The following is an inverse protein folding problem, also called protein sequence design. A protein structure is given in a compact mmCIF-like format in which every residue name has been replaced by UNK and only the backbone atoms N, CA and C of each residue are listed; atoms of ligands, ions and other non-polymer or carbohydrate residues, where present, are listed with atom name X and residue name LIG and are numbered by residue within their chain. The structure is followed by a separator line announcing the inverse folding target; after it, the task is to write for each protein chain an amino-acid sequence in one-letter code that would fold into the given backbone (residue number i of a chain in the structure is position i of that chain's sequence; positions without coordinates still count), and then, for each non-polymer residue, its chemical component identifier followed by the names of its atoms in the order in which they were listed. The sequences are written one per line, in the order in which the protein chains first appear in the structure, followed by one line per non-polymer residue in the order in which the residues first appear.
data_IF_964978798978
#
_entry.id   IF_964978798978
#
_cell.length_a   1.000
_cell.length_b   1.000
_cell.length_c   1.000
_cell.angle_alpha   90.00
_cell.angle_beta   90.00
_cell.angle_gamma   90.00
#
_symmetry.space_group_name_H-M   'P 1'
#
loop_
_entity.id
_entity.type
_entity.pdbx_description
1 polymer ?
#
# COMPACT_ATOMS: atom_id res chain seq x y z
N UNK A 1 16.78 -15.50 0.98
CA UNK A 1 17.81 -16.22 1.52
C UNK A 1 17.77 -16.80 2.68
N UNK A 2 17.63 -15.67 3.61
CA UNK A 2 17.38 -15.99 5.17
C UNK A 2 16.42 -16.68 5.17
N UNK A 3 15.04 -17.00 4.64
CA UNK A 3 14.18 -18.05 4.73
C UNK A 3 14.79 -19.66 4.07
N UNK A 4 15.34 -19.32 3.43
CA UNK A 4 16.04 -20.81 2.80
C UNK A 4 16.99 -21.42 4.26
N UNK A 5 17.59 -20.23 4.84
CA UNK A 5 18.51 -20.65 5.82
C UNK A 5 18.02 -20.94 7.39
N UNK A 6 16.40 -20.85 7.22
CA UNK A 6 15.67 -21.15 8.56
C UNK A 6 15.93 -19.43 9.25
N UNK A 7 16.75 -18.73 8.62
CA UNK A 7 16.46 -17.77 9.77
C UNK A 7 14.86 -16.96 9.57
N UNK A 8 14.66 -16.18 10.49
CA UNK A 8 13.08 -15.68 10.62
C UNK A 8 13.10 -14.05 10.94
N UNK A 9 14.53 -13.51 10.78
CA UNK A 9 15.07 -12.45 11.94
C UNK A 9 15.85 -11.92 10.11
N UNK A 10 15.75 -10.73 9.42
CA UNK A 10 16.86 -9.78 9.01
C UNK A 10 17.52 -9.25 9.82
N UNK A 11 18.95 -9.19 9.47
CA UNK A 11 19.61 -8.75 9.62
C UNK A 11 19.90 -6.94 10.14
N UNK A 12 20.78 -6.43 10.74
CA UNK A 12 20.40 -4.65 11.00
C UNK A 12 21.07 -4.07 9.11
N UNK A 13 21.40 -4.37 8.45
CA UNK A 13 22.11 -3.98 7.41
C UNK A 13 21.45 -4.68 6.29
N UNK A 14 20.97 -6.12 6.37
CA UNK A 14 19.97 -6.47 5.42
C UNK A 14 18.60 -5.60 5.17
N UNK A 15 18.07 -4.86 6.28
CA UNK A 15 16.60 -4.23 6.53
C UNK A 15 16.82 -2.89 6.17
N UNK A 16 18.14 -2.43 6.86
CA UNK A 16 18.17 -0.80 6.28
C UNK A 16 18.17 -0.99 4.44
N UNK A 17 18.60 -1.87 4.10
CA UNK A 17 19.03 -2.01 2.75
C UNK A 17 17.37 -2.02 2.03
N UNK A 18 16.91 -2.91 2.60
CA UNK A 18 15.30 -2.47 1.75
C UNK A 18 14.49 -1.57 2.47
N UNK A 19 14.94 -0.67 3.78
CA UNK A 19 14.19 0.55 3.69
C UNK A 19 14.38 1.60 3.05
N UNK A 20 15.93 1.53 2.21
CA UNK A 20 16.54 2.38 1.70
C UNK A 20 16.14 2.14 0.39
N UNK A 21 15.77 1.34 -0.63
CA UNK A 21 15.23 1.13 -1.48
C UNK A 21 13.55 1.69 -1.85
N UNK A 22 12.56 1.64 -0.88
CA UNK A 22 11.50 1.91 -0.71
C UNK A 22 11.53 3.61 -0.30
N UNK A 23 12.90 4.18 -0.29
CA UNK A 23 13.42 5.53 -0.04
C UNK A 23 12.94 6.20 1.26
N UNK A 24 12.87 5.30 2.34
CA UNK A 24 12.37 5.60 3.65
C UNK A 24 13.73 5.89 4.10
N UNK A 25 13.57 7.59 4.69
CA UNK A 25 15.02 7.73 5.26
C UNK A 25 15.55 7.60 6.79
N UNK A 26 16.98 6.71 6.93
CA UNK A 26 17.39 6.05 7.80
C UNK A 26 18.89 6.65 8.14
N UNK A 27 18.77 6.63 9.60
CA UNK A 27 19.98 7.53 10.28
C UNK A 27 21.31 6.07 9.84
N UNK A 28 22.12 7.07 9.05
CA UNK A 28 23.81 6.52 8.53
C UNK A 28 24.39 5.80 10.04
N UNK A 29 24.60 3.69 9.31
CA UNK A 29 25.08 3.25 10.71
C UNK A 29 26.18 2.75 10.03
N UNK A 30 26.60 2.40 10.48
CA UNK A 30 28.27 1.83 10.41
C UNK A 30 28.35 0.26 11.30
N UNK A 31 28.85 -0.74 10.98
CA UNK A 31 28.99 -1.88 11.71
C UNK A 31 30.42 -1.76 11.90
N UNK A 32 30.71 -1.94 13.65
CA UNK A 32 32.29 -2.23 13.88
C UNK A 32 32.29 -3.28 14.35
N UNK A 33 33.35 -4.37 13.91
CA UNK A 33 33.38 -5.95 14.43
C UNK A 33 34.45 -5.82 15.76
N UNK A 34 35.02 -3.99 15.92
CA UNK A 34 35.96 -4.32 16.64
C UNK A 34 35.87 -2.95 17.34
N UNK A 35 36.46 -2.56 18.37
CA UNK A 35 37.10 -1.42 18.80
C UNK A 35 37.50 -0.03 18.30
N UNK A 36 38.59 -1.15 17.21
CA UNK A 36 39.36 0.40 16.40
C UNK A 36 38.42 0.80 15.26
N UNK A 37 37.61 -0.27 14.48
CA UNK A 37 36.80 0.06 13.48
C UNK A 37 35.96 0.66 14.18
N UNK A 38 34.85 1.16 15.13
CA UNK A 38 34.02 1.41 15.64
C UNK A 38 34.88 3.22 16.22
N UNK A 39 36.09 3.29 16.25
CA UNK A 39 36.97 4.77 16.68
C UNK A 39 36.73 4.98 15.17
N UNK A 40 37.31 4.26 14.04
CA UNK A 40 37.19 4.85 12.77
C UNK A 40 36.16 5.51 12.10
N UNK A 41 35.07 4.62 12.46
CA UNK A 41 33.33 5.28 11.64
C UNK A 41 32.90 6.75 12.55
N UNK A 42 33.43 6.80 14.13
CA UNK A 42 32.62 7.58 14.89
C UNK A 42 33.63 8.88 14.57
N UNK A 43 34.90 8.82 14.14
CA UNK A 43 35.96 9.77 13.64
C UNK A 43 35.46 10.57 12.05
N UNK A 44 34.87 9.41 11.47
CA UNK A 44 34.32 10.25 9.90
C UNK A 44 33.09 10.75 10.01
N UNK A 45 32.19 10.00 10.97
CA UNK A 45 30.83 10.69 11.17
C UNK A 45 31.04 12.23 12.05
N UNK A 46 31.83 12.17 13.29
CA UNK A 46 31.82 12.85 14.25
C UNK A 46 31.18 13.10 15.33
N UNK A 47 31.96 12.96 16.76
CA UNK A 47 30.96 13.24 17.89
C UNK A 47 30.24 13.98 18.06
N UNK A 48 29.17 13.69 18.76
CA UNK A 48 28.31 12.49 19.56
C UNK A 48 28.04 11.94 18.74
N UNK A 49 28.31 10.42 19.50
CA UNK A 49 28.10 8.90 18.56
C UNK A 49 26.99 8.04 19.68
N UNK A 50 26.38 7.01 18.76
CA UNK A 50 25.83 5.98 19.57
C UNK A 50 26.33 4.90 19.30
N UNK A 51 26.82 4.05 20.37
CA UNK A 51 27.29 2.51 20.05
C UNK A 51 26.08 1.89 20.51
N UNK A 52 25.39 0.84 19.57
CA UNK A 52 24.15 -0.30 19.88
C UNK A 52 24.84 -1.62 19.16
N UNK A 53 24.96 -2.66 20.37
CA UNK A 53 24.97 -3.84 19.77
C UNK A 53 24.45 -4.65 18.84
N UNK A 54 25.31 -5.57 18.50
CA UNK A 54 24.52 -6.36 17.18
C UNK A 54 24.99 -7.30 16.97
N UNK A 55 23.52 -7.89 16.93
CA UNK A 55 23.35 -9.77 17.19
C UNK A 55 22.44 -9.95 16.48
N UNK A 56 22.70 -11.21 16.02
CA UNK A 56 21.58 -11.81 15.23
C UNK A 56 20.57 -12.48 17.01
N UNK A 57 21.30 -12.50 17.95
CA UNK A 57 20.85 -13.16 19.26
C UNK A 57 20.17 -12.41 19.77
N UNK A 58 20.12 -11.08 19.88
CA UNK A 58 19.86 -10.19 20.62
C UNK A 58 18.33 -9.43 19.71
N UNK A 59 17.45 -9.77 20.40
CA UNK A 59 16.41 -8.74 19.27
C UNK A 59 15.92 -7.61 19.89
N UNK A 60 15.79 -7.48 21.05
CA UNK A 60 15.75 -6.02 21.67
C UNK A 60 17.31 -5.35 22.72
N UNK A 61 17.64 -4.51 22.02
CA UNK A 61 19.02 -4.11 22.65
C UNK A 61 18.78 -3.71 24.01
N UNK A 62 17.61 -2.64 24.03
CA UNK A 62 17.47 -1.80 26.00
C UNK A 62 17.46 -2.68 26.73
N UNK A 63 16.73 -4.52 26.36
CA UNK A 63 16.60 -5.35 27.64
C UNK A 63 17.96 -5.85 28.07
N UNK A 64 18.97 -5.67 27.17
CA UNK A 64 20.55 -5.81 27.59
C UNK A 64 21.18 -5.21 27.81
N UNK A 65 21.01 -3.94 28.43
CA UNK A 65 21.67 -2.42 28.37
C UNK A 65 22.74 -1.94 26.59
N UNK A 66 21.92 -2.73 25.30
CA UNK A 66 22.76 -2.94 24.51
C UNK A 66 22.96 -1.63 23.70
N UNK A 67 22.69 -0.45 24.66
CA UNK A 67 23.08 1.04 23.87
C UNK A 67 23.32 2.01 24.48
N UNK A 68 24.93 2.38 24.25
CA UNK A 68 25.38 3.30 24.51
C UNK A 68 25.29 4.64 23.98
N UNK A 69 24.58 5.84 24.44
CA UNK A 69 24.34 6.90 23.68
C UNK A 69 25.66 7.87 24.41
N UNK A 70 25.57 9.25 23.65
CA UNK A 70 26.40 10.59 23.84
C UNK A 70 28.10 10.47 24.52
N UNK A 71 28.30 9.32 23.28
CA UNK A 71 29.93 8.89 23.47
C UNK A 71 30.22 10.34 22.73
N UNK A 72 31.41 11.26 23.30
CA UNK A 72 32.03 12.46 22.73
C UNK A 72 33.77 12.54 22.62
N UNK A 73 34.01 11.49 22.49
CA UNK A 73 35.92 11.15 22.43
C UNK A 73 36.14 9.79 21.79
N UNK A 74 36.97 9.76 21.40
CA UNK A 74 38.00 8.07 21.24
C UNK A 74 37.86 7.48 22.57
N UNK A 75 38.38 8.32 23.76
CA UNK A 75 38.75 7.34 24.33
C UNK A 75 37.84 6.71 25.44
N UNK A 76 36.47 7.78 25.56
CA UNK A 76 35.00 7.44 26.02
C UNK A 76 33.89 6.59 24.63
N UNK A 77 34.92 6.20 23.43
CA UNK A 77 34.22 5.04 23.16
C UNK A 77 35.10 4.12 23.27
N UNK A 78 36.02 3.73 23.71
CA UNK A 78 36.65 2.50 23.90
C UNK A 78 36.29 1.94 24.94
N UNK A 79 36.22 2.87 26.55
CA UNK A 79 35.70 2.30 27.42
C UNK A 79 34.15 1.69 27.53
N UNK A 80 33.18 2.51 26.64
CA UNK A 80 31.61 2.38 26.60
C UNK A 80 32.16 1.35 25.41
N UNK A 81 32.88 0.77 24.90
CA UNK A 81 32.63 -0.32 23.92
C UNK A 81 33.10 -1.54 24.64
N UNK A 82 34.31 -1.69 25.70
CA UNK A 82 34.38 -2.78 26.34
C UNK A 82 33.21 -3.07 27.09
N UNK A 83 33.13 -1.84 28.40
CA UNK A 83 31.79 -2.04 29.10
C UNK A 83 30.45 -2.66 28.62
N UNK A 84 29.68 -1.87 27.53
CA UNK A 84 28.71 -2.39 26.71
C UNK A 84 28.85 -4.07 26.17
N UNK A 85 30.19 -4.61 25.86
CA UNK A 85 30.75 -5.78 25.22
C UNK A 85 30.49 -6.69 26.71
N UNK A 86 31.09 -6.13 27.80
CA UNK A 86 30.97 -6.97 28.91
C UNK A 86 29.65 -7.51 29.26
N UNK A 87 28.77 -5.99 29.22
CA UNK A 87 27.56 -6.18 30.47
C UNK A 87 26.38 -7.04 29.45
N UNK A 88 26.24 -7.34 27.98
CA UNK A 88 25.52 -7.49 27.35
C UNK A 88 26.50 -9.25 27.45
N UNK A 89 27.69 -10.34 27.68
CA UNK A 89 27.97 -10.98 27.49
C UNK A 89 27.39 -11.67 28.80
N UNK A 90 27.20 -10.06 29.88
CA UNK A 90 26.55 -11.12 31.42
C UNK A 90 25.45 -11.36 31.30
N UNK A 91 24.46 -10.77 30.96
CA UNK A 91 23.38 -10.94 30.47
C UNK A 91 22.69 -11.68 29.79
N UNK A 92 23.61 -12.02 28.37
CA UNK A 92 23.16 -13.17 27.72
C UNK A 92 24.32 -14.08 27.07
N UNK A 93 25.12 -14.69 27.93
CA UNK A 93 26.21 -15.39 27.79
C UNK A 93 26.36 -16.12 26.62
N UNK A 94 25.25 -16.66 25.87
CA UNK A 94 25.00 -17.50 24.65
C UNK A 94 24.75 -16.74 23.10
N UNK A 95 24.99 -15.56 23.44
CA UNK A 95 24.30 -14.59 22.22
C UNK A 95 25.58 -14.43 21.65
N UNK A 96 25.81 -14.72 20.19
CA UNK A 96 26.63 -14.42 19.34
C UNK A 96 26.87 -12.91 18.95
N UNK A 97 27.79 -12.55 19.30
CA UNK A 97 28.23 -10.67 18.99
C UNK A 97 28.84 -11.00 17.92
N UNK A 98 28.14 -9.90 17.05
CA UNK A 98 28.73 -9.28 15.95
C UNK A 98 29.75 -7.98 15.75
N UNK A 99 29.77 -7.57 16.90
CA UNK A 99 30.18 -6.21 16.94
C UNK A 99 29.20 -5.43 17.44
N UNK A 100 29.37 -3.80 17.17
CA UNK A 100 28.88 -3.28 17.51
C UNK A 100 28.61 -1.79 16.29
N UNK A 101 27.20 -1.43 16.33
CA UNK A 101 26.89 -0.34 15.10
C UNK A 101 27.58 0.71 15.36
N UNK A 102 27.44 1.95 14.86
CA UNK A 102 28.28 3.31 15.24
C UNK A 102 27.13 4.27 14.40
N UNK A 103 26.56 5.22 15.21
CA UNK A 103 25.76 5.95 14.20
C UNK A 103 26.08 7.37 14.86
N UNK A 104 25.51 8.66 13.92
CA UNK A 104 25.24 9.84 14.84
C UNK A 104 24.38 9.72 15.40
N UNK A 105 24.72 10.76 16.46
CA UNK A 105 23.77 10.61 17.58
C UNK A 105 23.03 11.94 16.68
N UNK A 106 21.55 12.16 17.60
CA UNK A 106 20.77 13.17 16.83
C UNK A 106 20.73 13.77 18.24
N UNK A 107 20.88 14.74 18.22
CA UNK A 107 20.76 15.93 19.67
C UNK A 107 19.47 15.89 19.98
N UNK A 108 19.03 16.80 19.50
CA UNK A 108 17.06 16.99 19.45
C UNK A 108 15.94 16.31 18.81
N UNK A 109 15.50 15.48 19.38
CA UNK A 109 14.38 14.89 18.81
C UNK A 109 13.31 15.63 19.68
N UNK A 110 12.48 16.05 18.06
CA UNK A 110 11.49 17.32 18.94
C UNK A 110 9.91 16.00 19.06
N UNK A 111 9.83 15.14 18.44
CA UNK A 111 8.54 13.88 18.46
C UNK A 111 9.14 12.84 17.98
N UNK A 112 9.33 11.53 19.08
CA UNK A 112 8.78 10.17 18.66
C UNK A 112 8.05 9.66 18.26
N UNK A 113 8.16 8.87 17.27
CA UNK A 113 6.86 7.88 16.84
C UNK A 113 7.55 7.08 16.45
N UNK A 114 6.01 5.97 16.13
CA UNK A 114 6.67 4.30 15.82
C UNK A 114 5.30 4.60 14.43
N UNK A 115 6.41 3.70 13.57
CA UNK A 115 5.33 2.98 12.61
C UNK A 115 6.32 1.52 12.09
N UNK A 116 4.61 0.92 12.62
CA UNK A 116 4.72 -0.42 12.22
C UNK A 116 4.21 -1.35 11.81
N UNK A 117 4.42 -2.91 11.38
CA UNK A 117 3.29 -3.33 10.69
C UNK A 117 3.46 -4.79 11.14
N UNK A 118 2.17 -5.16 11.37
CA UNK A 118 2.31 -7.09 11.55
C UNK A 118 0.45 -7.63 11.04
N UNK A 119 1.38 -8.97 10.83
CA UNK A 119 -0.10 -9.99 10.21
C UNK A 119 -0.59 -10.34 11.33
N UNK A 120 -1.50 -9.77 11.33
CA UNK A 120 -3.26 -10.50 12.27
C UNK A 120 -4.12 -11.57 11.51
N UNK A 121 -4.15 -12.23 12.14
CA UNK A 121 -5.00 -13.66 11.61
C UNK A 121 -6.30 -13.55 10.85
N UNK A 122 -7.10 -12.37 11.27
CA UNK A 122 -8.15 -12.11 10.75
C UNK A 122 -8.17 -11.05 9.34
N UNK A 123 -7.34 -9.80 9.96
CA UNK A 123 -7.27 -8.84 8.68
C UNK A 123 -6.08 -8.29 8.21
N UNK A 124 -5.29 -9.85 8.08
CA UNK A 124 -3.98 -10.14 7.16
C UNK A 124 -2.65 -8.77 7.83
N UNK A 125 -1.75 -8.17 6.83
CA UNK A 125 -1.32 -6.69 7.48
C UNK A 125 -1.75 -5.96 7.68
N UNK A 126 -1.54 -5.55 9.13
CA UNK A 126 -1.87 -3.93 9.68
C UNK A 126 -0.72 -3.21 10.05
N UNK A 127 -0.99 -2.06 9.34
CA UNK A 127 -0.10 -0.91 9.54
C UNK A 127 -0.52 -0.48 11.08
N UNK A 128 0.80 0.22 11.64
CA UNK A 128 0.19 1.13 13.10
C UNK A 128 1.38 2.30 12.94
N UNK A 129 0.78 3.54 13.58
CA UNK A 129 1.25 4.65 13.48
C UNK A 129 1.11 5.31 14.42
N UNK A 130 1.79 5.74 15.34
CA UNK A 130 1.90 6.66 17.15
C UNK A 130 2.96 7.38 17.42
N UNK A 131 2.79 7.98 18.64
CA UNK A 131 3.57 8.14 19.72
C UNK A 131 4.51 7.42 20.15
N UNK A 132 5.60 7.27 19.65
CA UNK A 132 7.21 6.64 20.15
C UNK A 132 7.80 6.54 21.73
N UNK A 133 8.51 5.70 21.68
CA UNK A 133 9.20 6.25 23.26
C UNK A 133 8.37 5.17 24.50
N UNK A 134 8.50 5.32 25.54
CA UNK A 134 7.81 4.83 26.87
C UNK A 134 6.43 5.01 26.93
N UNK A 135 6.01 6.31 26.51
CA UNK A 135 4.97 6.55 26.63
C UNK A 135 4.27 5.52 25.65
N UNK A 136 4.68 4.24 24.73
CA UNK A 136 3.75 3.61 24.21
C UNK A 136 2.47 2.97 24.93
N UNK A 137 3.26 2.24 25.87
CA UNK A 137 2.35 1.46 26.80
C UNK A 137 1.66 2.24 27.39
N UNK A 138 1.48 3.43 27.68
CA UNK A 138 1.00 3.97 29.07
C UNK A 138 -0.10 5.40 28.71
N UNK A 139 0.31 5.58 27.24
CA UNK A 139 -0.66 6.81 26.71
C UNK A 139 -1.79 5.79 25.52
N UNK A 140 -0.97 4.61 25.26
CA UNK A 140 -2.27 4.20 24.10
C UNK A 140 -2.47 5.16 22.85
N UNK A 141 -1.76 5.97 22.49
CA UNK A 141 -1.74 6.93 21.24
C UNK A 141 -1.10 6.14 20.07
N UNK A 142 -1.99 5.61 19.05
CA UNK A 142 -1.74 4.87 18.08
C UNK A 142 -3.33 4.77 17.21
N UNK A 143 -2.99 5.00 15.80
CA UNK A 143 -4.01 4.66 14.93
C UNK A 143 -3.69 3.37 14.23
N UNK A 144 -4.28 2.51 13.66
CA UNK A 144 -4.48 1.19 12.70
C UNK A 144 -4.60 1.48 11.30
N UNK A 145 -4.30 0.75 10.19
CA UNK A 145 -4.63 1.48 8.62
C UNK A 145 -4.23 -0.26 7.96
N UNK A 146 -5.29 0.00 7.19
CA UNK A 146 -5.01 -1.31 6.43
C UNK A 146 -4.38 -0.87 4.81
N UNK A 147 -3.08 -1.51 4.49
CA UNK A 147 -2.28 -1.25 3.10
C UNK A 147 -3.30 -2.02 2.16
N UNK A 148 -3.39 -1.86 0.99
CA UNK A 148 -2.23 0.04 0.68
C UNK A 148 -3.35 1.08 0.90
N UNK A 149 -1.86 1.92 1.70
CA UNK A 149 -2.63 3.39 1.76
C UNK A 149 -1.74 4.26 0.93
N UNK A 150 -2.43 4.95 0.65
CA UNK A 150 -1.69 6.23 -0.26
C UNK A 150 -2.12 7.52 0.35
N UNK A 151 -2.06 8.76 -0.23
CA UNK A 151 -1.21 9.61 0.86
C UNK A 151 -2.66 10.20 1.74
N UNK A 152 -4.26 10.25 1.25
CA UNK A 152 -4.97 10.61 2.21
C UNK A 152 -5.52 9.62 2.87
N UNK A 153 -5.20 8.37 2.90
CA UNK A 153 -5.41 7.22 3.96
C UNK A 153 -3.84 7.26 5.06
N UNK A 154 -2.64 8.07 4.50
CA UNK A 154 -1.77 8.09 4.93
C UNK A 154 -2.23 9.42 6.36
N UNK A 155 -2.36 10.28 5.89
CA UNK A 155 -2.84 11.70 6.46
C UNK A 155 -3.84 11.02 7.71
N UNK A 156 -4.71 10.68 7.47
CA UNK A 156 -6.22 10.24 8.09
C UNK A 156 -5.59 9.28 9.41
N UNK A 157 -4.12 8.32 8.62
CA UNK A 157 -3.76 7.17 9.45
C UNK A 157 -3.11 8.51 10.87
N UNK A 158 -2.16 9.45 10.70
CA UNK A 158 -1.78 10.34 11.40
C UNK A 158 -2.96 11.26 12.14
N UNK A 159 -3.83 11.76 11.62
CA UNK A 159 -4.89 13.09 12.08
C UNK A 159 -5.63 12.13 13.48
N UNK A 160 -5.56 10.63 13.12
CA UNK A 160 -6.25 10.02 14.24
C UNK A 160 -5.62 10.01 15.65
N UNK A 161 -4.47 10.43 15.49
CA UNK A 161 -3.38 10.01 16.93
C UNK A 161 -3.89 11.49 17.49
N UNK A 162 -2.76 11.63 18.33
CA UNK A 162 -2.82 12.62 19.49
C UNK A 162 -1.36 13.50 18.65
N UNK A 163 -0.22 12.91 18.89
CA UNK A 163 0.80 12.91 18.36
C UNK A 163 0.82 13.77 17.02
N UNK A 164 -0.26 13.70 16.30
CA UNK A 164 -0.50 14.64 15.03
C UNK A 164 -0.32 15.73 15.68
N UNK A 165 -1.26 15.73 16.42
CA UNK A 165 -1.53 18.00 16.79
C UNK A 165 -0.19 18.42 17.45
N UNK A 166 0.68 17.24 17.92
CA UNK A 166 1.51 17.81 18.81
C UNK A 166 2.92 18.09 17.36
N UNK A 167 2.58 17.34 16.33
CA UNK A 167 3.49 17.75 15.14
C UNK A 167 3.44 18.62 14.70
N UNK A 168 2.32 19.63 14.48
CA UNK A 168 1.85 20.49 13.94
C UNK A 168 2.75 21.66 14.80
N UNK A 169 3.23 21.60 15.69
CA UNK A 169 3.83 22.53 16.83
C UNK A 169 3.28 22.83 18.16
N UNK A 170 4.32 22.62 18.90
CA UNK A 170 3.79 22.47 20.51
C UNK A 170 4.93 22.79 21.40
N UNK A 171 4.94 24.16 22.32
CA UNK A 171 5.57 24.28 23.10
C UNK A 171 7.32 24.58 22.59
N UNK A 172 6.99 25.34 21.41
CA UNK A 172 8.25 25.91 20.97
C UNK A 172 8.75 25.01 20.46
N UNK A 173 8.56 23.43 20.15
CA UNK A 173 9.11 22.73 18.75
C UNK A 173 8.65 23.21 17.56
N UNK A 174 9.59 22.75 16.80
CA UNK A 174 9.45 23.06 15.36
C UNK A 174 8.39 22.02 14.66
N UNK A 175 7.61 22.28 13.73
CA UNK A 175 6.37 21.73 12.93
C UNK A 175 7.32 20.78 12.54
N UNK A 176 6.78 19.37 12.52
CA UNK A 176 6.89 18.21 11.47
C UNK A 176 6.94 18.54 10.03
N UNK A 177 7.73 17.82 9.56
CA UNK A 177 6.93 18.08 7.51
C UNK A 177 5.96 17.01 7.77
N UNK A 178 4.86 17.09 7.77
CA UNK A 178 3.76 16.11 7.27
C UNK A 178 3.55 15.23 6.36
N UNK A 179 4.42 16.25 4.93
CA UNK A 179 4.47 15.42 3.62
C UNK A 179 5.40 14.38 3.84
N UNK A 180 6.49 14.81 4.68
CA UNK A 180 7.50 13.70 4.40
C UNK A 180 7.29 12.20 5.25
N UNK A 181 6.36 12.68 6.25
CA UNK A 181 5.87 11.67 6.67
C UNK A 181 4.54 10.81 6.20
N UNK A 182 3.86 11.76 5.47
CA UNK A 182 3.16 11.00 4.61
C UNK A 182 3.60 10.06 3.29
N UNK A 183 5.10 10.85 2.40
CA UNK A 183 5.53 9.76 1.71
C UNK A 183 6.06 8.02 2.95
N UNK A 184 6.73 8.67 3.64
CA UNK A 184 7.07 7.58 4.53
C UNK A 184 5.79 6.16 4.99
N UNK A 185 4.95 7.05 4.86
CA UNK A 185 4.23 6.20 5.40
C UNK A 185 3.74 5.09 4.39
N UNK A 186 3.17 6.17 3.31
CA UNK A 186 2.93 5.59 1.88
C UNK A 186 3.92 4.25 1.17
N UNK A 187 5.36 4.65 1.31
CA UNK A 187 6.12 3.73 1.21
C UNK A 187 6.53 2.97 1.87
N UNK A 188 6.20 3.03 3.02
CA UNK A 188 6.33 1.88 4.27
C UNK A 188 5.18 0.97 3.54
N UNK A 189 4.00 1.11 3.33
CA UNK A 189 2.43 0.80 2.99
C UNK A 189 2.98 -0.48 1.64
N UNK A 190 3.75 0.38 0.79
CA UNK A 190 4.12 -0.46 -0.62
C UNK A 190 4.90 -1.49 0.19
N UNK A 191 6.16 -1.30 0.51
CA UNK A 191 6.71 -2.49 1.39
C UNK A 191 6.01 -3.47 1.47
N UNK A 192 5.14 -3.17 2.78
CA UNK A 192 4.46 -4.35 3.38
C UNK A 192 3.73 -4.82 1.91
N UNK A 193 2.71 -4.48 1.05
CA UNK A 193 2.14 -4.39 -0.18
C UNK A 193 2.79 -5.93 -1.28
N UNK A 194 4.13 -5.31 -0.99
CA UNK A 194 5.13 -6.24 -2.26
C UNK A 194 5.83 -7.22 -1.01
N UNK A 195 5.62 -7.53 -0.30
CA UNK A 195 6.20 -8.87 0.45
C UNK A 195 5.05 -9.38 1.57
N UNK A 196 4.81 -10.32 1.06
CA UNK A 196 4.39 -11.28 1.91
C UNK A 196 4.93 -11.88 2.97
N UNK A 197 6.14 -11.98 2.50
CA UNK A 197 6.73 -12.95 3.32
C UNK A 197 6.74 -12.26 4.91
N UNK A 198 6.73 -10.60 5.16
CA UNK A 198 6.73 -10.33 5.98
C UNK A 198 5.72 -10.46 7.16
N UNK A 199 6.31 -10.42 8.55
CA UNK A 199 5.78 -11.31 9.65
C UNK A 199 5.17 -9.80 10.36
N UNK A 200 6.22 -9.47 10.84
CA UNK A 200 6.39 -8.33 11.54
C UNK A 200 7.33 -7.18 11.37
N UNK A 201 6.85 -5.92 10.99
CA UNK A 201 7.98 -4.70 10.52
C UNK A 201 7.83 -3.82 11.44
N UNK A 202 8.97 -2.84 12.25
CA UNK A 202 9.01 -2.07 12.91
C UNK A 202 9.93 -0.80 12.92
N UNK A 203 9.43 0.58 12.93
CA UNK A 203 10.62 1.53 12.72
C UNK A 203 10.05 2.08 14.06
N UNK A 204 10.82 1.77 15.30
CA UNK A 204 10.86 2.18 16.19
C UNK A 204 12.69 2.83 17.17
N UNK A 205 12.78 3.82 17.30
CA UNK A 205 12.34 5.09 17.08
C UNK A 205 12.23 5.47 15.49
N UNK A 206 10.81 5.96 15.08
CA UNK A 206 10.95 7.10 13.75
C UNK A 206 10.77 8.37 14.53
N UNK A 207 12.16 8.81 14.28
CA UNK A 207 12.69 10.13 15.44
C UNK A 207 12.23 11.36 13.70
N UNK A 208 11.55 12.56 15.00
CA UNK A 208 11.60 13.96 14.06
C UNK A 208 12.26 14.95 14.93
N UNK A 209 13.58 15.55 14.01
CA UNK A 209 14.25 16.20 14.16
C UNK A 209 14.60 17.76 13.44
N UNK A 210 14.07 18.98 13.72
CA UNK A 210 14.57 20.17 12.87
C UNK A 210 13.26 20.42 11.87
N UNK A 211 12.27 19.06 11.69
CA UNK A 211 11.21 18.82 10.88
C UNK A 211 10.89 17.74 10.30
N UNK A 212 12.25 17.42 10.22
CA UNK A 212 12.53 16.20 9.07
C UNK A 212 12.64 14.16 10.35
N UNK A 213 12.13 13.70 9.44
CA UNK A 213 11.69 12.09 10.09
C UNK A 213 12.52 11.59 9.38
N UNK A 214 13.10 10.88 10.49
CA UNK A 214 14.38 9.50 9.94
C UNK A 214 13.81 8.50 10.96
N UNK A 215 14.38 7.49 10.16
CA UNK A 215 14.20 5.70 11.34
C UNK A 215 15.81 5.55 12.11
N UNK A 216 15.66 5.68 13.37
CA UNK A 216 16.98 4.98 13.79
C UNK A 216 17.68 3.99 14.04
N UNK A 217 16.17 2.91 13.96
CA UNK A 217 16.25 1.96 14.21
C UNK A 217 15.08 0.77 13.24
N UNK A 218 15.51 0.03 12.73
CA UNK A 218 14.58 -0.88 12.01
C UNK A 218 14.47 -2.26 11.86
N UNK A 219 13.65 -2.78 12.50
CA UNK A 219 13.43 -4.78 12.16
C UNK A 219 12.26 -4.96 11.48
N UNK A 220 12.90 -6.18 11.03
CA UNK A 220 12.05 -7.36 10.02
C UNK A 220 12.38 -8.62 10.29
N UNK A 221 11.17 -9.05 10.64
CA UNK A 221 11.15 -10.88 11.20
C UNK A 221 9.95 -11.33 9.80
N UNK A 222 10.47 -12.30 9.22
CA UNK A 222 9.70 -12.97 7.99
C UNK A 222 8.94 -14.28 9.00
N UNK A 223 7.75 -14.63 7.51
CA UNK A 223 7.10 -15.63 8.19
C UNK A 223 7.75 -16.99 7.83
N UNK A 224 8.15 -17.54 8.02
CA UNK A 224 8.13 -18.78 7.77
C UNK A 224 7.05 -19.93 7.14
N UNK A 225 5.90 -19.17 6.89
CA UNK A 225 4.87 -20.28 6.16
C UNK A 225 4.62 -19.39 5.06
N UNK A 226 5.30 -18.40 4.63
CA UNK A 226 5.16 -17.53 3.38
C UNK A 226 4.94 -18.24 1.72
N UNK A 227 5.59 -19.17 1.96
CA UNK A 227 6.51 -20.39 1.05
C UNK A 227 5.31 -20.55 -0.11
N UNK A 228 4.17 -20.54 0.16
CA UNK A 228 3.15 -21.52 -0.77
C UNK A 228 1.72 -20.70 -1.00
N UNK A 229 1.20 -19.69 -1.44
CA UNK A 229 0.13 -18.79 -1.44
C UNK A 229 -0.41 -18.59 -3.06
N UNK A 230 -1.94 -19.36 -3.14
CA UNK A 230 -2.16 -19.26 -4.50
C UNK A 230 -2.21 -17.85 -5.09
N UNK A 231 -3.26 -17.08 -3.93
CA UNK A 231 -3.37 -15.71 -4.37
C UNK A 231 -1.90 -14.60 -4.63
N UNK A 232 -2.01 -13.41 -5.10
CA UNK A 232 -0.06 -12.85 -5.69
C UNK A 232 -0.32 -11.61 -4.09
N UNK A 233 -1.46 -11.33 -3.24
CA UNK A 233 -1.50 -10.71 -2.26
C UNK A 233 -2.16 -11.34 -0.91
N UNK A 234 -1.75 -12.93 -0.61
CA UNK A 234 -2.79 -13.59 0.28
C UNK A 234 -2.68 -13.07 1.67
N UNK A 235 -1.49 -11.53 2.10
CA UNK A 235 -1.48 -10.90 3.65
C UNK A 235 -2.67 -10.01 3.37
N UNK A 236 -2.84 -9.73 2.30
CA UNK A 236 -4.11 -8.47 2.25
C UNK A 236 -5.43 -8.74 2.00
N UNK A 237 -6.11 -8.03 3.01
CA UNK A 237 -7.44 -7.71 3.15
C UNK A 237 -8.04 -6.82 1.83
N UNK A 238 -7.32 -5.94 1.59
CA UNK A 238 -7.55 -4.85 0.31
C UNK A 238 -6.76 -5.61 -0.42
N UNK A 239 -7.38 -5.07 -1.88
CA UNK A 239 -6.27 -5.58 -2.79
C UNK A 239 -5.73 -4.70 -3.23
N UNK A 240 -4.33 -4.74 -4.07
CA UNK A 240 -3.85 -3.17 -4.37
C UNK A 240 -4.15 -3.20 -6.01
N UNK A 241 -4.23 -1.51 -5.81
CA UNK A 241 -4.53 -1.34 -7.69
C UNK A 241 -3.91 -2.07 -8.44
N UNK A 242 -4.46 -2.90 -9.29
CA UNK A 242 -3.75 -3.87 -10.29
C UNK A 242 -3.48 -2.87 -11.41
N UNK A 243 -2.14 -2.54 -11.89
CA UNK A 243 -1.46 -1.22 -12.90
C UNK A 243 -1.30 -2.04 -13.45
N UNK A 244 -0.92 -3.91 -13.77
CA UNK A 244 -1.48 -4.62 -15.16
C UNK A 244 -2.13 -3.90 -16.14
N UNK A 245 -3.54 -3.85 -15.92
CA UNK A 245 -4.53 -3.77 -16.75
C UNK A 245 -4.50 -2.35 -16.76
N UNK A 246 -3.26 -1.51 -16.90
CA UNK A 246 -3.66 -0.06 -17.16
C UNK A 246 -3.12 -0.51 -18.99
N UNK A 247 -3.54 0.35 -19.64
CA UNK A 247 -3.01 -0.04 -21.16
C UNK A 247 -3.37 1.44 -22.78
N UNK A 248 -2.53 1.80 -23.57
CA UNK A 248 -3.05 2.33 -23.98
C UNK A 248 -3.60 1.80 -25.42
N UNK A 249 -4.99 2.31 -25.86
CA UNK A 249 -5.57 2.23 -27.25
C UNK A 249 -6.14 3.49 -27.67
N UNK A 250 -6.58 3.21 -29.38
CA UNK A 250 -6.93 3.98 -29.81
C UNK A 250 -8.59 3.95 -30.39
N UNK A 251 -9.09 5.13 -30.45
CA UNK A 251 -10.49 4.93 -31.01
C UNK A 251 -10.61 4.74 -32.33
N UNK A 252 -11.37 4.45 -33.27
CA UNK A 252 -11.47 4.23 -34.62
C UNK A 252 -11.36 5.82 -34.89
N UNK A 253 -11.63 7.17 -34.77
CA UNK A 253 -11.41 7.94 -35.32
C UNK A 253 -9.61 8.43 -34.96
N UNK A 254 -9.42 7.81 -34.10
CA UNK A 254 -7.22 8.22 -33.72
C UNK A 254 -7.44 8.69 -32.68
N UNK A 255 -8.38 9.18 -31.47
CA UNK A 255 -8.53 9.51 -30.57
C UNK A 255 -7.53 8.41 -29.29
N UNK A 256 -6.42 9.19 -28.84
CA UNK A 256 -5.73 8.22 -27.89
C UNK A 256 -6.57 8.61 -26.53
N UNK A 257 -6.92 7.37 -25.70
CA UNK A 257 -7.10 6.39 -24.73
C UNK A 257 -6.74 5.46 -23.78
N UNK A 258 -6.40 6.18 -22.55
CA UNK A 258 -5.85 5.06 -21.77
C UNK A 258 -7.21 4.28 -21.18
N UNK A 259 -7.01 2.60 -21.23
CA UNK A 259 -7.61 2.16 -20.40
C UNK A 259 -6.79 1.35 -19.44
N UNK A 260 -8.16 1.58 -17.98
CA UNK A 260 -7.01 1.60 -16.97
C UNK A 260 -8.58 0.99 -15.94
N UNK A 261 -7.75 0.51 -14.72
CA UNK A 261 -8.83 -0.10 -13.18
C UNK A 261 -9.56 1.48 -13.02
N UNK A 262 -10.41 1.44 -12.19
CA UNK A 262 -11.22 2.59 -11.74
C UNK A 262 -10.78 2.99 -10.28
N UNK A 263 -10.63 4.19 -10.08
CA UNK A 263 -9.67 4.32 -8.38
C UNK A 263 -10.49 5.34 -7.30
N UNK A 264 -10.44 5.76 -6.36
CA UNK A 264 -11.86 6.25 -5.80
C UNK A 264 -11.55 7.62 -6.12
N UNK A 265 -10.72 8.43 -6.47
CA UNK A 265 -10.25 9.35 -6.87
C UNK A 265 -10.75 9.77 -8.29
N UNK A 266 -11.16 8.68 -9.11
CA UNK A 266 -12.05 9.13 -10.07
C UNK A 266 -13.55 9.40 -10.02
N UNK A 267 -13.91 9.70 -8.99
CA UNK A 267 -15.36 10.07 -8.52
C UNK A 267 -15.60 10.83 -9.13
N UNK A 268 -14.84 12.64 -9.37
CA UNK A 268 -15.74 13.88 -10.27
C UNK A 268 -15.36 13.36 -11.03
N UNK A 269 -14.94 12.60 -12.23
CA UNK A 269 -15.15 12.20 -13.15
C UNK A 269 -16.26 11.12 -14.00
N UNK A 270 -16.02 10.34 -13.15
CA UNK A 270 -17.09 9.94 -13.27
C UNK A 270 -18.69 10.70 -13.39
N UNK A 271 -19.14 11.39 -12.10
CA UNK A 271 -20.44 12.44 -11.93
C UNK A 271 -20.07 13.19 -13.32
N UNK A 272 -19.38 13.62 -14.22
CA UNK A 272 -18.92 14.29 -14.81
C UNK A 272 -19.52 13.83 -16.16
N UNK A 273 -18.83 13.08 -16.33
CA UNK A 273 -19.60 11.65 -17.37
C UNK A 273 -20.69 11.61 -17.02
N UNK A 274 -21.49 11.15 -16.26
CA UNK A 274 -22.94 10.57 -15.93
C UNK A 274 -23.71 11.77 -15.68
N UNK A 275 -23.45 12.89 -15.82
CA UNK A 275 -23.99 13.93 -15.69
C UNK A 275 -24.31 14.86 -17.26
N UNK A 276 -23.71 13.94 -18.29
CA UNK A 276 -23.47 14.40 -19.53
C UNK A 276 -23.85 13.41 -20.80
N UNK A 277 -24.33 12.45 -19.96
CA UNK A 277 -25.05 11.34 -21.04
C UNK A 277 -26.69 11.75 -20.86
N UNK A 278 -27.00 11.40 -22.65
CA UNK A 278 -28.42 11.16 -22.86
C UNK A 278 -29.34 10.36 -21.54
N UNK A 279 -30.40 10.84 -21.72
CA UNK A 279 -31.42 10.01 -20.70
C UNK A 279 -31.67 8.44 -21.51
N UNK A 280 -30.92 8.28 -22.91
CA UNK A 280 -31.19 7.11 -23.13
C UNK A 280 -30.51 6.38 -23.26
N UNK A 281 -29.07 6.28 -22.87
CA UNK A 281 -27.93 6.29 -22.81
C UNK A 281 -27.96 5.60 -20.72
N UNK A 282 -28.79 6.35 -20.11
CA UNK A 282 -28.84 5.97 -18.80
C UNK A 282 -29.69 5.09 -18.00
N UNK A 283 -30.98 5.29 -19.10
CA UNK A 283 -31.80 4.12 -18.99
C UNK A 283 -31.46 2.84 -19.73
N UNK A 284 -30.45 2.67 -20.90
CA UNK A 284 -30.26 1.66 -21.08
C UNK A 284 -29.27 0.54 -19.80
N UNK A 285 -28.69 1.55 -19.11
CA UNK A 285 -27.51 1.34 -18.14
C UNK A 285 -28.07 0.67 -17.02
N UNK A 286 -29.25 1.50 -16.20
CA UNK A 286 -30.03 1.06 -14.79
C UNK A 286 -31.21 0.75 -14.69
N UNK A 287 -31.82 0.51 -16.04
CA UNK A 287 -33.02 -0.01 -16.57
C UNK A 287 -34.29 0.90 -15.41
N UNK A 288 -34.03 2.05 -14.97
CA UNK A 288 -34.60 2.91 -14.69
C UNK A 288 -34.35 4.38 -15.20
N UNK A 289 -35.25 5.32 -15.06
CA UNK A 289 -35.02 6.43 -15.21
C UNK A 289 -34.08 7.03 -13.89
N UNK A 290 -33.10 7.36 -13.92
CA UNK A 290 -31.80 7.99 -12.45
C UNK A 290 -31.93 9.27 -12.82
N UNK A 291 -32.57 10.51 -12.16
CA UNK A 291 -32.48 11.53 -12.78
C UNK A 291 -31.05 12.35 -12.12
N UNK A 292 -30.69 12.28 -10.65
CA UNK A 292 -29.94 12.15 -10.33
C UNK A 292 -29.02 10.99 -9.33
N UNK A 293 -27.58 10.95 -9.63
CA UNK A 293 -26.92 9.83 -9.09
C UNK A 293 -26.12 10.86 -8.24
N UNK A 294 -26.40 10.08 -6.26
CA UNK A 294 -25.47 10.91 -5.20
C UNK A 294 -24.15 10.51 -5.24
N UNK A 295 -23.50 11.91 -4.46
CA UNK A 295 -22.20 11.68 -4.29
C UNK A 295 -22.17 10.58 -3.66
N UNK A 296 -22.50 9.79 -2.84
CA UNK A 296 -21.98 8.25 -2.17
C UNK A 296 -22.65 7.72 -3.21
N UNK A 297 -23.13 7.47 -4.25
CA UNK A 297 -23.32 6.24 -5.35
C UNK A 297 -22.31 6.37 -6.23
N UNK A 298 -21.72 7.51 -6.01
CA UNK A 298 -20.83 7.38 -7.07
C UNK A 298 -19.53 7.23 -6.50
N UNK A 299 -19.21 7.55 -5.13
CA UNK A 299 -18.42 7.31 -4.24
C UNK A 299 -17.98 5.43 -4.12
N UNK A 300 -19.15 5.03 -4.06
CA UNK A 300 -19.56 3.77 -4.01
C UNK A 300 -18.72 2.78 -5.01
N UNK A 301 -18.93 3.43 -6.52
CA UNK A 301 -18.80 3.00 -7.65
C UNK A 301 -17.70 2.99 -8.46
N UNK A 302 -16.53 3.90 -7.40
CA UNK A 302 -15.37 4.10 -7.38
C UNK A 302 -14.70 3.73 -6.39
N UNK A 303 -14.84 3.06 -5.43
CA UNK A 303 -14.30 2.24 -4.76
C UNK A 303 -14.58 1.05 -4.23
N UNK A 304 -14.10 0.19 -5.19
CA UNK A 304 -14.34 -1.31 -5.19
C UNK A 304 -13.80 -1.77 -4.69
N UNK A 305 -13.76 -3.00 -4.04
CA UNK A 305 -12.93 -4.37 -3.84
C UNK A 305 -11.98 -4.83 -5.24
N UNK A 306 -11.12 -4.89 -5.59
CA UNK A 306 -10.78 -5.26 -7.13
C UNK A 306 -11.02 -6.81 -6.64
N UNK A 307 -10.91 -7.96 -5.86
CA UNK A 307 -11.07 -8.99 -5.86
C UNK A 307 -12.67 -9.30 -6.17
N UNK A 308 -13.42 -8.90 -5.43
CA UNK A 308 -14.74 -8.92 -5.56
C UNK A 308 -15.68 -7.82 -6.74
N UNK A 309 -14.84 -7.44 -7.42
CA UNK A 309 -15.89 -6.08 -8.30
C UNK A 309 -13.87 -5.78 -9.05
N UNK A 310 -14.44 -5.60 -10.30
CA UNK A 310 -13.69 -4.98 -11.73
C UNK A 310 -14.55 -3.74 -11.77
N UNK A 311 -13.77 -2.55 -12.28
CA UNK A 311 -14.55 -1.76 -13.17
C UNK A 311 -13.14 -1.26 -14.28
N UNK A 312 -13.41 -1.25 -15.00
CA UNK A 312 -11.83 -0.65 -16.52
C UNK A 312 -12.72 0.71 -16.87
N UNK A 313 -11.97 2.02 -17.14
CA UNK A 313 -12.40 3.11 -17.13
C UNK A 313 -11.59 3.14 -18.72
N UNK A 314 -12.27 4.53 -19.54
CA UNK A 314 -11.57 4.74 -20.59
C UNK A 314 -11.36 6.39 -20.51
N UNK A 315 -10.03 6.66 -20.17
CA UNK A 315 -9.10 8.07 -20.15
C UNK A 315 -9.62 8.67 -21.18
N UNK A 316 -9.64 9.52 -21.54
CA UNK A 316 -9.24 10.88 -22.65
C UNK A 316 -8.89 12.24 -22.39
N UNK A 317 -7.96 12.68 -23.07
CA UNK A 317 -7.53 13.93 -22.45
C UNK A 317 -8.34 14.94 -23.47
N UNK A 318 -9.46 15.99 -23.48
CA UNK A 318 -9.87 16.94 -24.12
C UNK A 318 -9.84 18.44 -23.76
N UNK A 319 -8.89 19.24 -24.58
CA UNK A 319 -8.57 20.93 -24.24
C UNK A 319 -7.87 20.44 -22.93
N UNK A 320 -6.32 19.42 -22.53
CA UNK A 320 -5.96 19.14 -21.39
C UNK A 320 -6.42 19.07 -20.37
N UNK A 321 -7.84 18.69 -20.28
CA UNK A 321 -8.41 17.85 -19.35
C UNK A 321 -9.15 16.41 -19.21
N UNK A 322 -8.62 15.66 -18.09
CA UNK A 322 -8.83 14.73 -18.04
C UNK A 322 -10.69 14.24 -18.29
N UNK A 323 -11.01 12.97 -18.89
CA UNK A 323 -12.27 13.03 -19.10
C UNK A 323 -12.65 11.13 -18.93
N UNK A 324 -13.52 10.70 -18.30
CA UNK A 324 -13.87 9.60 -18.56
C UNK A 324 -14.94 9.22 -19.74
N UNK A 325 -14.51 8.68 -20.87
CA UNK A 325 -15.50 8.64 -21.80
C UNK A 325 -16.30 6.66 -21.73
N UNK A 326 -15.90 5.98 -21.19
CA UNK A 326 -16.15 4.93 -20.94
C UNK A 326 -16.23 3.95 -20.07
N UNK A 327 -16.88 3.10 -19.05
CA UNK A 327 -16.65 2.46 -18.23
C UNK A 327 -17.32 1.10 -17.99
N UNK A 328 -16.39 -0.18 -18.33
CA UNK A 328 -17.12 -1.46 -18.07
C UNK A 328 -16.57 -2.24 -16.81
N UNK A 329 -17.71 -2.60 -16.30
CA UNK A 329 -17.44 -3.68 -14.76
C UNK A 329 -18.30 -4.88 -14.73
N UNK A 330 -17.93 -6.03 -14.00
CA UNK A 330 -18.45 -6.88 -13.32
C UNK A 330 -18.48 -7.02 -11.48
N UNK A 331 -19.34 -7.66 -11.23
CA UNK A 331 -19.53 -8.08 -10.14
C UNK A 331 -19.43 -9.41 -9.85
N UNK A 332 -18.59 -10.26 -8.77
CA UNK A 332 -18.45 -11.30 -8.41
C UNK A 332 -20.15 -11.93 -7.89
N UNK A 333 -20.33 -12.73 -7.98
CA UNK A 333 -21.47 -13.35 -7.17
C UNK A 333 -21.37 -13.98 -5.87
N UNK A 334 -21.59 -14.35 -4.88
CA UNK A 334 -21.45 -14.27 -3.39
C UNK A 334 -20.68 -15.72 -3.59
N UNK A 335 -21.47 -17.01 -4.21
CA UNK A 335 -20.67 -18.37 -4.89
C UNK A 335 -19.16 -18.33 -5.65
N UNK A 336 -18.81 -17.26 -5.47
CA UNK A 336 -17.52 -16.87 -6.62
C UNK A 336 -17.36 -17.30 -7.73
N UNK A 337 -18.24 -17.94 -8.37
CA UNK A 337 -18.23 -18.81 -9.58
C UNK A 337 -18.43 -17.90 -11.20
N UNK A 338 -19.25 -16.84 -10.98
CA UNK A 338 -20.14 -15.81 -11.67
C UNK A 338 -20.15 -14.57 -11.41
N UNK A 339 -20.35 -14.25 -12.64
CA UNK A 339 -19.92 -12.18 -12.43
C UNK A 339 -20.80 -11.73 -13.04
N UNK A 340 -21.61 -10.73 -12.70
CA UNK A 340 -22.51 -9.88 -13.36
C UNK A 340 -21.60 -8.72 -14.33
N UNK A 341 -21.62 -8.65 -15.18
CA UNK A 341 -21.07 -7.55 -16.56
C UNK A 341 -21.96 -6.46 -16.96
N UNK A 342 -21.19 -5.14 -17.27
CA UNK A 342 -22.12 -4.08 -17.06
C UNK A 342 -21.03 -3.02 -17.79
N UNK A 343 -21.49 -2.08 -18.62
CA UNK A 343 -20.84 -1.19 -19.83
C UNK A 343 -21.62 -0.22 -20.04
N UNK A 344 -20.89 0.91 -20.33
CA UNK A 344 -21.62 2.39 -20.62
C UNK A 344 -20.60 2.97 -21.56
N UNK A 345 -21.23 4.13 -22.52
CA UNK A 345 -19.76 4.30 -23.55
C UNK A 345 -20.62 5.96 -23.49
N UNK A 346 -20.08 7.03 -23.24
CA UNK A 346 -20.72 8.37 -23.67
C UNK A 346 -20.63 8.67 -24.99
N UNK A 347 -22.05 8.99 -25.18
CA UNK A 347 -22.71 9.80 -26.57
C UNK A 347 -21.88 9.74 -27.49
N UNK A 348 -20.90 10.40 -27.13
CA UNK A 348 -19.84 11.71 -27.75
C UNK A 348 -19.42 10.12 -28.79
N UNK A 349 -18.36 9.09 -28.04
CA UNK A 349 -17.61 8.33 -28.38
C UNK A 349 -18.20 6.53 -28.53
N UNK A 350 -19.49 6.24 -28.72
CA UNK A 350 -20.53 5.70 -29.51
C UNK A 350 -20.06 5.42 -31.02
N UNK A 351 -19.74 4.14 -31.27
CA UNK A 351 -19.77 3.56 -32.92
C UNK A 351 -18.12 3.42 -33.12
N UNK A 352 -17.12 3.99 -32.48
CA UNK A 352 -16.06 3.85 -31.92
C UNK A 352 -15.08 2.29 -31.52
N UNK A 353 -16.12 1.75 -31.43
CA UNK A 353 -15.57 0.22 -30.83
C UNK A 353 -15.03 0.36 -29.80
N UNK A 354 -15.21 1.47 -28.83
CA UNK A 354 -14.35 1.58 -26.94
C UNK A 354 -15.82 0.32 -26.60
N UNK A 355 -16.49 0.10 -26.79
CA UNK A 355 -17.38 -0.76 -25.49
C UNK A 355 -16.72 -2.37 -25.87
N UNK A 356 -17.05 -2.44 -27.18
CA UNK A 356 -16.51 -3.61 -26.92
C UNK A 356 -14.77 -4.37 -26.96
N UNK A 357 -14.30 -3.32 -26.57
CA UNK A 357 -12.89 -3.04 -26.30
C UNK A 357 -13.06 -3.17 -24.45
N UNK A 358 -13.95 -2.58 -23.94
CA UNK A 358 -13.98 -2.49 -22.54
C UNK A 358 -14.73 -4.02 -22.05
N UNK A 359 -15.29 -4.22 -22.60
CA UNK A 359 -15.89 -5.42 -22.06
C UNK A 359 -15.29 -6.81 -22.78
N UNK A 360 -14.35 -6.90 -23.78
CA UNK A 360 -13.39 -7.89 -23.85
C UNK A 360 -12.35 -7.87 -23.50
N UNK A 361 -11.85 -6.74 -22.54
CA UNK A 361 -10.95 -6.57 -21.15
C UNK A 361 -11.37 -7.36 -20.04
N UNK A 362 -13.00 -7.29 -19.48
CA UNK A 362 -13.30 -7.51 -18.63
C UNK A 362 -13.38 -9.05 -18.32
N UNK A 363 -13.87 -9.74 -20.03
CA UNK A 363 -13.84 -11.12 -20.08
C UNK A 363 -12.29 -11.53 -19.72
N UNK A 364 -11.54 -11.17 -20.08
CA UNK A 364 -10.27 -11.22 -20.04
C UNK A 364 -10.02 -11.34 -18.40
N UNK A 365 -10.16 -10.51 -17.16
CA UNK A 365 -9.88 -10.42 -16.13
C UNK A 365 -10.72 -11.47 -15.48
N UNK A 366 -12.12 -11.78 -15.46
CA UNK A 366 -12.88 -12.14 -15.16
C UNK A 366 -12.40 -13.82 -15.55
N UNK A 367 -11.97 -14.19 -16.78
CA UNK A 367 -10.99 -15.69 -16.75
C UNK A 367 -9.53 -15.41 -15.92
N UNK A 368 -8.91 -14.77 -15.65
CA UNK A 368 -7.67 -14.37 -15.19
C UNK A 368 -8.38 -14.93 -13.82
N UNK A 369 -9.53 -14.41 -12.90
CA UNK A 369 -9.85 -14.38 -11.47
C UNK A 369 -10.16 -15.87 -11.94
N UNK A 370 -10.46 -17.27 -12.42
CA UNK A 370 -10.63 -18.31 -13.09
C UNK A 370 -12.35 -18.38 -12.43
N UNK A 371 -13.09 -17.65 -12.79
CA UNK A 371 -14.62 -17.41 -12.81
C UNK A 371 -14.74 -18.55 -13.73
N UNK A 372 -16.17 -19.50 -13.76
CA UNK A 372 -16.67 -20.11 -14.99
C UNK A 372 -18.31 -19.54 -15.47
N UNK A 373 -18.43 -18.39 -15.54
CA UNK A 373 -19.63 -17.64 -16.02
C UNK A 373 -19.54 -16.21 -16.01
N UNK A 374 -19.67 -15.84 -16.80
CA UNK A 374 -19.77 -13.78 -17.29
C UNK A 374 -21.16 -13.63 -17.98
N UNK A 375 -21.95 -13.08 -17.32
CA UNK A 375 -23.22 -12.49 -17.69
C UNK A 375 -23.39 -11.16 -17.76
N UNK A 376 -24.44 -10.85 -18.22
CA UNK A 376 -25.46 -9.64 -18.15
C UNK A 376 -26.59 -9.76 -18.99
N UNK A 377 -27.37 -8.67 -18.35
CA UNK A 377 -29.15 -8.00 -18.66
C UNK A 377 -29.07 -7.66 -19.52
N UNK A 378 -30.01 -7.34 -20.56
CA UNK A 378 -29.86 -6.14 -21.78
C UNK A 378 -31.15 -6.22 -21.87
N UNK A 379 -31.67 -5.13 -22.38
CA UNK A 379 -33.02 -4.91 -22.71
C UNK A 379 -33.36 -5.19 -24.41
N UNK A 380 -33.93 -6.43 -24.46
CA UNK A 380 -34.47 -6.78 -26.01
C UNK A 380 -34.47 -5.61 -27.22
N UNK A 381 -34.75 -4.27 -26.83
CA UNK A 381 -34.64 -3.31 -27.88
C UNK A 381 -33.03 -2.66 -28.33
N UNK A 382 -32.46 -2.61 -27.37
CA UNK A 382 -30.85 -2.26 -27.29
C UNK A 382 -30.05 -3.10 -28.41
N UNK A 383 -30.20 -3.60 -29.78
CA UNK A 383 -29.80 -4.27 -30.84
C UNK A 383 -28.45 -3.87 -30.53
N UNK A 384 -27.85 -2.65 -30.44
CA UNK A 384 -26.30 -2.45 -30.57
C UNK A 384 -25.59 -3.20 -29.14
N UNK A 385 -26.33 -3.74 -28.20
CA UNK A 385 -25.53 -4.27 -27.16
C UNK A 385 -25.73 -6.23 -27.68
N UNK A 386 -26.94 -6.38 -27.93
CA UNK A 386 -26.83 -7.55 -28.52
C UNK A 386 -26.01 -8.22 -29.37
N UNK A 387 -26.42 -7.07 -30.43
CA UNK A 387 -24.92 -7.81 -31.42
C UNK A 387 -23.69 -7.55 -30.75
N UNK A 388 -23.16 -6.57 -30.14
CA UNK A 388 -21.90 -6.65 -29.47
C UNK A 388 -21.58 -7.95 -28.73
N UNK A 389 -22.36 -8.38 -27.60
CA UNK A 389 -22.11 -9.09 -27.05
C UNK A 389 -22.13 -10.71 -27.61
N UNK A 390 -22.85 -10.81 -28.60
CA UNK A 390 -22.98 -12.19 -29.42
C UNK A 390 -21.69 -12.12 -30.38
N UNK A 391 -21.07 -10.85 -30.52
CA UNK A 391 -19.82 -11.17 -31.24
C UNK A 391 -18.62 -11.32 -30.48
N UNK A 392 -18.75 -10.95 -29.23
CA UNK A 392 -18.05 -11.40 -28.42
C UNK A 392 -18.01 -12.92 -27.61
N UNK A 393 -19.04 -13.76 -28.24
CA UNK A 393 -19.55 -14.78 -27.67
C UNK A 393 -20.38 -15.20 -26.89
N UNK A 394 -20.96 -14.25 -26.65
CA UNK A 394 -22.06 -14.22 -25.60
C UNK A 394 -23.18 -15.20 -26.42
N UNK A 395 -23.83 -16.15 -25.57
CA UNK A 395 -25.41 -16.87 -26.06
C UNK A 395 -26.25 -15.93 -25.77
N UNK A 396 -27.36 -15.83 -25.70
CA UNK A 396 -28.96 -15.46 -25.37
C UNK A 396 -29.27 -16.76 -24.60
N UNK A 397 -29.90 -16.42 -23.33
CA UNK A 397 -30.65 -17.73 -22.60
C UNK A 397 -31.85 -16.46 -21.99
N UNK A 398 -32.87 -17.12 -22.36
CA UNK A 398 -34.13 -16.57 -22.13
C UNK A 398 -34.60 -16.23 -20.35
N UNK A 399 -34.79 -15.63 -19.68
CA UNK A 399 -34.99 -15.38 -18.39
C UNK A 399 -36.24 -14.61 -18.41
N UNK A 400 -36.49 -14.00 -18.64
CA UNK A 400 -37.86 -12.89 -18.61
C UNK A 400 -38.24 -12.10 -19.85
N UNK A 401 -39.22 -11.65 -19.86
CA UNK A 401 -40.58 -10.88 -20.99
C UNK A 401 -39.80 -9.24 -21.20
N UNK A 402 -38.74 -8.74 -20.22
CA UNK A 402 -38.37 -7.22 -20.27
C UNK A 402 -36.80 -7.44 -20.34
N UNK A 403 -35.97 -8.22 -19.84
CA UNK A 403 -34.96 -8.18 -20.07
C UNK A 403 -34.08 -10.11 -20.55
N UNK A 404 -33.23 -9.58 -21.77
CA UNK A 404 -32.34 -10.77 -21.69
C UNK A 404 -31.09 -10.98 -21.32
N UNK A 405 -30.95 -12.23 -21.15
CA UNK A 405 -29.52 -12.84 -20.12
C UNK A 405 -28.57 -13.06 -21.64
N UNK A 406 -27.54 -12.60 -21.56
CA UNK A 406 -26.70 -12.59 -22.25
C UNK A 406 -25.34 -13.41 -21.43
N UNK A 407 -24.69 -14.49 -21.94
CA UNK A 407 -23.86 -15.54 -20.80
C UNK A 407 -22.84 -16.33 -21.95
N UNK A 408 -21.57 -16.04 -21.13
CA UNK A 408 -20.21 -16.74 -22.16
C UNK A 408 -19.65 -17.34 -20.57
N UNK A 409 -19.15 -18.80 -21.42
CA UNK A 409 -18.42 -19.93 -19.89
C UNK A 409 -17.34 -19.56 -20.29
N UNK A 410 -16.78 -19.62 -19.20
CA UNK A 410 -15.11 -18.93 -19.06
C UNK A 410 -14.61 -20.39 -18.96
N UNK A 411 -13.09 -20.33 -19.14
CA UNK A 411 -12.31 -21.31 -19.42
C UNK A 411 -12.12 -22.06 -17.74
#
# INVERSE_FOLDING_TARGET
RVLRENGSILTDEDSRNFLKNYGIPLIQTFTAPNVETAVGHANAIGYPVVLKISSPDIIFRQDVGGVVRNITSDAELRMEYDSLIERVRERQPGATLSGVTVQKMIDVIDYELILGAKKDPDYGAVILFGMGGIGVEIFRDYALGLPPLNQALARRLMEDTQVYKMMQGYRGKKPADLHQLEEIIVSFSNLIVDFPEILVMDMNPLAVSDGKAVALDARIILDPKAGDQATPYPHLVITPYPMRYVMRWHLRNGTEVILRPIKPEDEPLEHEMFTTLSEATLRERFYYPIKNISHEMHARFCNIDYDREMAIVAETREKGKKRIIGISSFVIEPDSRRCEFSVIVHDAYQGQGLAAKLVDIIIGIADEKGLEEFYGYIEPTNRKMVNLTAKLGLIQKEVSYDLIKMTLRLK
#
